data_IF_077432487607
#
_entry.id   IF_077432487607
#
_cell.length_a   1.000
_cell.length_b   1.000
_cell.length_c   1.000
_cell.angle_alpha   90.00
_cell.angle_beta   90.00
_cell.angle_gamma   90.00
#
_symmetry.space_group_name_H-M   'P 1'
#
loop_
_entity.id
_entity.type
_entity.pdbx_description
1 polymer ?
#
# COMPACT_ATOMS: atom_id res chain seq x y z
N UNK A 1 1.67 -57.74 29.90
CA UNK A 1 1.82 -56.31 30.07
C UNK A 1 2.26 -56.12 28.23
N UNK A 2 1.51 -55.41 27.57
CA UNK A 2 0.99 -55.14 26.14
C UNK A 2 0.91 -53.50 26.18
N UNK A 3 1.50 -52.70 26.00
CA UNK A 3 1.75 -51.29 25.98
C UNK A 3 1.70 -50.94 24.29
N UNK A 4 0.62 -50.71 23.95
CA UNK A 4 0.68 -50.11 22.68
C UNK A 4 0.97 -48.98 22.39
N UNK A 5 1.72 -48.27 21.96
CA UNK A 5 2.92 -46.94 21.10
C UNK A 5 1.66 -46.51 20.46
N UNK A 6 1.01 -44.78 20.57
CA UNK A 6 0.53 -44.43 20.08
C UNK A 6 2.32 -43.59 18.75
N UNK A 7 1.90 -43.86 17.50
CA UNK A 7 2.58 -43.13 16.60
C UNK A 7 1.72 -41.87 16.02
N UNK A 8 2.21 -40.83 16.81
CA UNK A 8 1.14 -39.85 16.31
C UNK A 8 1.96 -39.10 15.10
N UNK A 9 1.95 -39.49 14.10
CA UNK A 9 2.15 -38.45 12.80
C UNK A 9 1.77 -37.30 12.71
N UNK A 10 2.66 -36.66 12.45
CA UNK A 10 3.46 -34.95 12.51
C UNK A 10 3.08 -34.85 11.38
N UNK A 11 2.50 -34.04 10.42
CA UNK A 11 2.26 -33.47 9.53
C UNK A 11 3.52 -32.68 9.06
N UNK A 12 3.60 -32.63 7.94
CA UNK A 12 5.02 -31.43 7.90
C UNK A 12 3.73 -30.04 7.77
N UNK A 13 4.34 -29.47 8.33
CA UNK A 13 4.21 -27.49 7.99
C UNK A 13 4.04 -27.03 7.06
N UNK A 14 3.06 -26.94 6.45
CA UNK A 14 2.95 -26.33 4.78
C UNK A 14 3.15 -24.44 5.29
N UNK A 15 4.75 -24.34 4.61
CA UNK A 15 5.60 -23.45 5.05
C UNK A 15 4.38 -22.45 4.56
N UNK A 16 3.58 -21.35 5.30
CA UNK A 16 2.92 -20.42 4.63
C UNK A 16 3.70 -19.77 3.80
N UNK A 17 3.62 -19.22 2.96
CA UNK A 17 4.16 -18.16 2.17
C UNK A 17 3.64 -17.17 2.75
N UNK A 18 5.03 -16.15 2.41
CA UNK A 18 5.17 -14.52 3.28
C UNK A 18 4.44 -13.47 2.57
N UNK A 19 3.48 -13.28 3.70
CA UNK A 19 2.48 -11.91 3.63
C UNK A 19 3.59 -10.84 2.37
N UNK A 20 2.79 -10.15 1.41
CA UNK A 20 3.82 -8.73 1.12
C UNK A 20 4.00 -8.05 1.74
N UNK A 21 3.26 -7.44 2.98
CA UNK A 21 4.00 -7.07 4.35
C UNK A 21 5.83 -7.47 4.76
N UNK A 22 6.00 -8.67 4.65
CA UNK A 22 7.24 -9.53 5.03
C UNK A 22 8.41 -9.16 3.68
N UNK A 23 7.03 -9.31 2.48
CA UNK A 23 8.42 -9.73 0.94
C UNK A 23 8.45 -8.05 0.68
N UNK A 24 8.03 -7.38 1.17
CA UNK A 24 8.45 -5.79 0.97
C UNK A 24 9.33 -5.27 2.05
N UNK A 25 9.90 -5.96 3.06
CA UNK A 25 10.28 -5.43 3.78
C UNK A 25 9.98 -5.10 5.53
N UNK A 26 8.35 -5.21 5.49
CA UNK A 26 7.61 -5.15 6.77
C UNK A 26 7.61 -2.96 6.67
N UNK A 27 7.50 -2.56 7.62
CA UNK A 27 6.60 -1.23 7.69
C UNK A 27 7.63 -0.10 7.75
N UNK A 28 8.69 0.15 7.66
CA UNK A 28 9.98 0.42 7.78
C UNK A 28 9.90 1.56 6.34
N UNK A 29 9.74 -0.58 5.66
CA UNK A 29 10.60 -0.23 4.27
C UNK A 29 9.14 0.13 3.16
N UNK A 30 8.15 -0.15 4.35
CA UNK A 30 6.45 0.81 3.52
C UNK A 30 6.43 1.87 3.63
N UNK A 31 6.79 2.38 4.74
CA UNK A 31 6.73 3.99 5.23
C UNK A 31 8.15 5.02 4.81
N UNK A 32 9.63 4.07 4.22
CA UNK A 32 10.27 4.41 3.39
C UNK A 32 9.28 5.13 1.89
N UNK A 33 9.25 3.76 1.44
CA UNK A 33 8.56 4.16 -0.15
C UNK A 33 7.41 5.06 -0.45
N UNK A 34 6.37 5.02 0.52
CA UNK A 34 5.30 5.76 0.83
C UNK A 34 5.40 7.35 0.99
N UNK A 35 6.71 7.62 1.79
CA UNK A 35 7.22 9.01 1.94
C UNK A 35 7.66 9.31 0.82
N UNK A 36 8.11 8.72 0.01
CA UNK A 36 8.79 8.86 -1.75
C UNK A 36 7.82 9.43 -2.82
N UNK A 37 6.73 8.87 -2.70
CA UNK A 37 5.82 8.78 -3.73
C UNK A 37 5.08 9.97 -2.89
N UNK A 38 4.70 10.14 -1.53
CA UNK A 38 3.91 11.56 -1.65
C UNK A 38 4.52 12.58 -1.62
N UNK A 39 5.85 12.80 -1.56
CA UNK A 39 6.94 13.69 -1.77
C UNK A 39 6.64 14.29 -3.57
N UNK A 40 7.02 13.14 -4.07
CA UNK A 40 6.84 13.31 -5.63
C UNK A 40 5.20 13.63 -6.14
N UNK A 41 3.69 13.22 -5.28
CA UNK A 41 2.73 13.84 -6.15
C UNK A 41 2.18 15.50 -5.59
N UNK A 42 3.53 15.75 -4.67
CA UNK A 42 3.01 16.39 -3.78
C UNK A 42 3.42 18.27 -4.39
N UNK A 43 4.94 17.37 -5.40
CA UNK A 43 5.48 18.16 -6.06
C UNK A 43 5.21 18.08 -7.51
N UNK A 44 4.06 17.31 -8.11
CA UNK A 44 3.80 17.27 -9.06
C UNK A 44 2.60 18.30 -9.55
N UNK A 45 2.91 19.42 -10.83
CA UNK A 45 2.27 20.57 -11.04
C UNK A 45 0.75 20.36 -11.04
N UNK A 46 0.34 19.10 -11.37
CA UNK A 46 -1.68 18.88 -11.40
C UNK A 46 -1.34 18.35 -10.17
N UNK A 47 -0.95 17.46 -9.66
CA UNK A 47 -1.53 16.64 -8.56
C UNK A 47 -1.11 17.42 -7.58
N UNK A 48 -0.04 18.12 -7.63
CA UNK A 48 0.05 19.16 -5.90
C UNK A 48 -1.07 20.22 -5.07
N UNK A 49 -2.20 20.19 -6.84
CA UNK A 49 -3.34 21.13 -6.56
C UNK A 49 -3.89 20.42 -5.07
N UNK A 50 -4.05 19.21 -4.73
CA UNK A 50 -4.81 18.77 -3.84
C UNK A 50 -4.62 19.23 -2.15
N UNK A 51 -3.12 19.24 -2.30
CA UNK A 51 -2.57 19.98 -0.89
C UNK A 51 -1.84 21.39 -0.69
N UNK A 52 -2.39 21.98 -1.92
CA UNK A 52 -1.88 23.38 -2.03
C UNK A 52 -2.25 24.47 -0.78
N UNK A 53 -3.31 24.36 -0.23
CA UNK A 53 -4.15 24.88 1.30
C UNK A 53 -3.35 24.10 2.54
N UNK A 54 -3.02 23.06 2.39
CA UNK A 54 -2.89 21.97 3.50
C UNK A 54 -1.62 22.63 4.21
N UNK A 55 -1.83 22.57 5.39
CA UNK A 55 -0.77 22.65 6.65
C UNK A 55 0.03 21.31 6.49
N UNK A 56 1.16 21.54 6.99
CA UNK A 56 2.36 20.30 7.14
C UNK A 56 1.79 19.42 7.72
N UNK A 57 1.77 19.37 9.08
CA UNK A 57 0.94 18.63 9.99
C UNK A 57 0.12 17.61 9.39
N UNK A 58 -0.80 18.18 8.56
CA UNK A 58 -2.26 17.38 7.88
C UNK A 58 -1.68 16.52 7.12
N UNK A 59 -0.40 17.20 6.22
CA UNK A 59 0.03 16.20 5.18
C UNK A 59 0.70 15.22 5.80
N UNK A 60 1.22 15.29 6.87
CA UNK A 60 2.29 14.04 7.83
C UNK A 60 1.09 13.19 8.16
N UNK A 61 0.12 13.38 8.76
CA UNK A 61 -0.92 12.75 9.40
C UNK A 61 -1.25 11.61 7.95
N UNK A 62 -1.94 12.83 6.93
CA UNK A 62 -2.61 11.85 5.69
C UNK A 62 -1.28 10.86 5.00
N UNK A 63 -0.35 10.93 5.28
CA UNK A 63 1.07 10.06 4.55
C UNK A 63 0.42 9.04 5.93
N UNK A 64 0.79 9.29 6.64
CA UNK A 64 0.78 8.01 7.83
C UNK A 64 -0.18 6.87 7.87
N UNK A 65 -1.56 7.70 7.63
CA UNK A 65 -2.80 6.68 6.97
C UNK A 65 -2.45 5.91 5.90
N UNK A 66 -1.77 6.46 4.94
CA UNK A 66 -1.79 5.59 3.93
C UNK A 66 -0.65 4.43 4.27
N UNK A 67 0.42 4.79 4.91
CA UNK A 67 1.46 3.66 5.58
C UNK A 67 0.75 2.74 6.26
N UNK A 68 -0.49 2.64 7.38
CA UNK A 68 -0.92 2.25 7.87
C UNK A 68 -1.81 1.41 6.97
N UNK A 69 -2.57 1.53 6.40
CA UNK A 69 -3.52 1.19 4.90
C UNK A 69 -2.70 0.12 3.99
N UNK A 70 -1.08 0.44 3.43
CA UNK A 70 -0.45 -0.53 2.55
C UNK A 70 -0.40 -1.57 3.27
N UNK A 71 0.31 -1.14 4.95
CA UNK A 71 0.58 -2.31 6.04
C UNK A 71 -0.27 -3.28 5.93
N UNK A 72 -1.87 -3.09 6.56
CA UNK A 72 -2.62 -3.90 6.79
C UNK A 72 -3.23 -4.78 5.51
N UNK A 73 -3.13 -3.90 4.68
CA UNK A 73 -3.61 -4.71 3.43
C UNK A 73 -2.86 -5.33 2.36
N UNK A 74 -1.29 -5.21 3.38
CA UNK A 74 -0.16 -6.16 2.58
C UNK A 74 -0.10 -7.09 3.57
N UNK A 75 -1.13 -7.23 4.04
CA UNK A 75 -1.23 -8.61 5.40
C UNK A 75 -0.10 -8.30 6.94
N UNK A 76 -0.06 -6.79 6.97
CA UNK A 76 1.16 -6.86 7.95
C UNK A 76 0.30 -6.53 9.43
N UNK A 77 0.70 -6.94 10.47
CA UNK A 77 -0.15 -6.84 11.62
C UNK A 77 -0.58 -5.27 12.41
N UNK A 78 -0.94 -5.14 11.53
CA UNK A 78 -1.62 -3.73 11.46
C UNK A 78 -3.13 -3.46 11.51
N UNK A 79 -3.86 -2.76 12.20
CA UNK A 79 -5.52 -2.35 11.76
C UNK A 79 -5.62 -0.76 11.73
N UNK A 80 -5.89 -1.28 10.50
CA UNK A 80 -6.47 0.22 9.70
C UNK A 80 -7.51 0.59 10.28
N UNK A 81 -7.32 2.31 10.80
CA UNK A 81 -8.41 2.91 11.36
C UNK A 81 -8.61 4.23 10.13
N UNK A 82 -8.07 4.11 9.24
CA UNK A 82 -8.78 5.26 8.58
C UNK A 82 -9.94 5.29 8.06
N UNK A 83 -10.73 5.89 6.63
CA UNK A 83 -11.73 5.60 6.14
C UNK A 83 -11.65 4.83 4.90
N UNK A 84 -12.42 4.19 4.18
CA UNK A 84 -12.96 3.43 3.40
C UNK A 84 -12.05 4.39 2.04
N UNK A 85 -11.49 3.43 1.03
CA UNK A 85 -11.46 4.09 -0.37
C UNK A 85 -12.26 5.29 -0.84
N UNK A 86 -13.93 4.72 -0.72
CA UNK A 86 -14.34 5.81 -1.43
C UNK A 86 -14.84 7.24 -0.40
N UNK A 87 -15.14 6.86 0.67
CA UNK A 87 -15.48 8.20 1.51
C UNK A 87 -14.56 8.93 1.74
N UNK A 88 -13.07 8.19 1.81
CA UNK A 88 -12.15 9.04 1.71
C UNK A 88 -12.35 10.29 0.08
N UNK A 89 -12.16 9.96 -0.96
CA UNK A 89 -11.75 10.68 -1.98
C UNK A 89 -12.96 10.98 -2.75
N UNK A 90 -13.85 10.42 -2.22
CA UNK A 90 -15.71 11.70 -2.68
C UNK A 90 -15.13 12.98 -3.09
N UNK A 91 -16.34 13.55 -4.12
CA UNK A 91 -15.81 14.64 -4.23
C UNK A 91 -14.49 15.34 -4.20
N UNK A 92 -13.42 14.98 -4.07
CA UNK A 92 -12.20 15.69 -4.97
C UNK A 92 -11.90 15.37 -6.17
N UNK A 93 -13.11 15.19 -7.00
CA UNK A 93 -12.89 15.33 -8.92
C UNK A 93 -11.45 14.92 -9.43
N UNK A 94 -10.99 13.73 -8.99
CA UNK A 94 -9.69 12.68 -9.63
C UNK A 94 -10.30 12.70 -10.86
N UNK A 95 -9.26 12.44 -11.44
CA UNK A 95 -10.22 11.95 -13.14
C UNK A 95 -8.80 11.15 -13.36
N UNK A 96 -9.22 10.41 -14.91
CA UNK A 96 -7.91 9.22 -14.76
C UNK A 96 -6.24 9.61 -15.27
N UNK A 97 -6.38 11.01 -15.48
CA UNK A 97 -4.78 11.75 -15.82
C UNK A 97 -4.18 11.96 -14.74
N UNK A 98 -4.84 12.30 -12.90
CA UNK A 98 -4.41 11.80 -11.79
C UNK A 98 -4.13 10.90 -11.19
N UNK A 99 -4.64 9.80 -12.01
CA UNK A 99 -4.72 8.67 -11.77
C UNK A 99 -3.12 7.96 -12.09
N UNK A 100 -2.91 8.37 -14.02
CA UNK A 100 -1.94 7.69 -14.41
C UNK A 100 -0.92 8.66 -13.78
N UNK A 101 -0.59 9.98 -13.16
CA UNK A 101 0.60 10.56 -13.01
C UNK A 101 0.66 9.63 -11.54
N UNK A 102 -0.21 9.10 -10.30
CA UNK A 102 0.39 8.38 -9.20
C UNK A 102 0.96 7.25 -9.63
N UNK A 103 0.29 6.70 -10.53
CA UNK A 103 0.86 5.24 -11.19
C UNK A 103 2.05 5.49 -11.57
N UNK A 104 2.39 6.75 -12.41
CA UNK A 104 3.79 6.95 -12.62
C UNK A 104 4.86 7.54 -11.62
N UNK A 105 4.28 7.74 -10.90
CA UNK A 105 5.20 8.30 -9.41
C UNK A 105 5.50 7.36 -8.84
N UNK A 106 4.64 6.45 -8.42
CA UNK A 106 4.94 4.84 -8.21
C UNK A 106 5.68 4.34 -8.55
N UNK A 107 5.26 4.24 -10.05
CA UNK A 107 6.99 3.38 -10.72
C UNK A 107 8.02 3.65 -10.25
N UNK A 108 8.36 5.40 -10.66
CA UNK A 108 9.68 6.13 -10.26
C UNK A 108 9.98 5.90 -9.15
N UNK A 109 9.35 5.73 -8.01
CA UNK A 109 9.75 5.34 -6.18
C UNK A 109 10.11 3.45 -6.49
N UNK A 110 9.23 2.60 -6.83
CA UNK A 110 9.80 1.16 -7.29
C UNK A 110 11.51 1.03 -7.86
N UNK A 111 10.99 1.98 -8.94
CA UNK A 111 12.39 1.88 -9.45
C UNK A 111 13.43 2.41 -8.46
N UNK A 112 13.59 3.62 -7.97
CA UNK A 112 14.33 4.41 -6.90
C UNK A 112 14.99 3.01 -5.47
N UNK A 113 13.82 2.23 -5.32
CA UNK A 113 13.81 1.52 -4.20
C UNK A 113 14.17 0.17 -4.53
N UNK A 114 14.54 -0.53 -6.26
CA UNK A 114 14.92 -1.34 -6.71
C UNK A 114 13.62 -2.44 -6.44
N UNK A 115 12.38 -2.67 -5.89
CA UNK A 115 11.65 -3.40 -5.90
C UNK A 115 11.33 -4.73 -6.46
N UNK A 116 11.92 -5.95 -6.31
CA UNK A 116 11.55 -7.05 -7.32
C UNK A 116 10.20 -6.78 -8.17
N UNK A 117 10.18 -7.71 -9.21
CA UNK A 117 9.29 -7.61 -9.97
C UNK A 117 7.98 -8.36 -9.95
N UNK A 118 8.51 -9.62 -8.89
CA UNK A 118 6.82 -9.96 -8.25
C UNK A 118 6.09 -8.93 -7.30
N UNK A 119 7.10 -8.66 -6.64
CA UNK A 119 6.52 -7.43 -5.13
C UNK A 119 6.14 -6.49 -6.11
N UNK A 120 6.88 -5.70 -7.13
CA UNK A 120 6.30 -4.39 -8.21
C UNK A 120 5.02 -4.65 -8.68
N UNK A 121 4.60 -6.12 -8.87
CA UNK A 121 3.42 -6.44 -9.90
C UNK A 121 2.18 -6.72 -8.57
N UNK A 122 2.65 -7.27 -7.34
CA UNK A 122 1.39 -6.99 -6.63
C UNK A 122 0.88 -5.82 -6.15
N UNK A 123 2.16 -4.67 -6.08
CA UNK A 123 1.91 -3.43 -5.36
C UNK A 123 1.31 -2.55 -6.66
N UNK A 124 1.52 -2.91 -7.77
CA UNK A 124 0.66 -2.32 -8.83
C UNK A 124 -0.96 -2.74 -9.05
N UNK A 125 -0.99 -4.17 -8.63
CA UNK A 125 -2.20 -4.84 -8.88
C UNK A 125 -3.34 -4.16 -7.64
N UNK A 126 -2.81 -3.84 -6.11
CA UNK A 126 -2.86 -3.69 -5.39
C UNK A 126 -3.42 -1.98 -5.46
N UNK A 127 -2.89 -1.31 -6.22
CA UNK A 127 -3.05 0.19 -6.15
C UNK A 127 -4.22 0.14 -7.13
N UNK A 128 -4.44 -0.71 -8.67
CA UNK A 128 -5.37 -0.83 -9.53
C UNK A 128 -6.75 -1.41 -8.68
N UNK A 129 -6.25 -2.34 -7.83
CA UNK A 129 -7.69 -2.61 -6.78
C UNK A 129 -8.94 -1.32 -6.12
N UNK A 130 -7.73 -0.23 -6.25
CA UNK A 130 -8.94 0.59 -5.42
C UNK A 130 -8.98 1.64 -6.60
N UNK A 131 -9.05 2.04 -7.96
CA UNK A 131 -9.42 2.84 -8.95
C UNK A 131 -10.90 3.35 -8.72
N UNK A 132 -11.19 2.00 -8.94
CA UNK A 132 -12.74 2.00 -9.25
C UNK A 132 -13.55 3.04 -7.89
N UNK A 133 -13.10 3.10 -6.67
CA UNK A 133 -13.38 3.64 -5.24
C UNK A 133 -12.75 5.07 -5.24
N UNK A 134 -11.85 5.38 -6.12
CA UNK A 134 -11.14 6.84 -6.15
C UNK A 134 -11.50 7.70 -7.58
N UNK A 135 -11.33 7.03 -8.51
CA UNK A 135 -11.52 7.63 -9.96
C UNK A 135 -12.64 8.28 -10.36
N UNK A 136 -13.25 9.47 -10.31
CA UNK A 136 -15.01 9.61 -10.60
C UNK A 136 -15.09 10.16 -11.70
N UNK A 137 -14.20 11.09 -12.29
CA UNK A 137 -14.13 11.63 -13.44
C UNK A 137 -13.79 10.89 -14.60
N UNK A 138 -14.15 10.42 -15.67
CA UNK A 138 -13.57 9.46 -16.85
C UNK A 138 -12.99 10.79 -18.13
#
# INVERSE_FOLDING_TARGET
>A
MALLGLVALSAPAQSAEKSLYDRLGGYDAIAAVTWDVAGRIVADKKMGRFWAHRGQDGIKREVQLIIDFIANSAGGPLYYRGRDMKLAHIGMKIDAEDWERLMKHLGATLDKFKVPAAERKDVVAFFESTRKDIVEVK
#
